data_IF_023170727122
#
_entry.id   IF_023170727122
#
_cell.length_a   1.000
_cell.length_b   1.000
_cell.length_c   1.000
_cell.angle_alpha   90.00
_cell.angle_beta   90.00
_cell.angle_gamma   90.00
#
_symmetry.space_group_name_H-M   'P 1'
#
loop_
_entity.id
_entity.type
_entity.pdbx_description
1 polymer ?
#
# COMPACT_ATOMS: atom_id res chain seq x y z
N UNK A 1 3.84 -23.77 -25.07
CA UNK A 1 3.28 -22.17 -24.59
C UNK A 1 3.61 -22.44 -22.89
N UNK A 2 4.46 -22.13 -22.03
CA UNK A 2 4.66 -21.95 -20.78
C UNK A 2 3.65 -21.15 -20.50
N UNK A 3 2.53 -21.78 -19.91
CA UNK A 3 1.89 -20.44 -19.21
C UNK A 3 2.56 -20.03 -17.82
N UNK A 4 2.44 -18.49 -17.99
CA UNK A 4 3.45 -17.84 -17.04
C UNK A 4 2.07 -17.59 -15.70
N UNK A 5 2.67 -18.52 -14.60
CA UNK A 5 1.31 -18.43 -13.33
C UNK A 5 1.87 -17.27 -12.97
N UNK A 6 0.59 -16.13 -13.03
CA UNK A 6 0.37 -14.81 -12.13
C UNK A 6 1.41 -15.27 -10.67
N UNK A 7 1.65 -14.07 -10.14
CA UNK A 7 2.02 -13.86 -8.78
C UNK A 7 1.02 -13.90 -7.72
N UNK A 8 1.35 -14.28 -6.80
CA UNK A 8 0.20 -13.26 -5.60
C UNK A 8 1.13 -11.95 -5.60
N UNK A 9 0.41 -10.85 -4.56
CA UNK A 9 1.27 -9.49 -4.00
C UNK A 9 0.40 -9.23 -2.78
N UNK A 10 1.25 -8.41 -1.97
CA UNK A 10 0.56 -8.23 -0.75
C UNK A 10 1.00 -6.37 -1.37
N UNK A 11 -0.47 -5.87 -1.85
CA UNK A 11 -0.22 -4.23 -2.12
C UNK A 11 0.11 -3.55 -0.40
N UNK A 12 0.78 -2.94 -0.01
CA UNK A 12 1.07 -1.88 0.64
C UNK A 12 0.27 -0.29 0.68
N UNK A 13 -0.60 0.00 1.34
CA UNK A 13 -0.28 1.82 1.64
C UNK A 13 0.46 1.72 2.30
N UNK A 14 1.32 3.38 1.92
CA UNK A 14 2.72 3.93 2.47
C UNK A 14 2.80 4.26 4.04
N UNK A 15 1.59 5.35 4.37
CA UNK A 15 1.85 6.21 5.51
C UNK A 15 0.72 6.03 6.15
N UNK A 16 0.65 5.65 7.48
CA UNK A 16 0.11 4.71 8.65
C UNK A 16 -0.18 3.34 8.73
N UNK A 17 0.87 2.94 7.59
CA UNK A 17 0.81 1.12 7.39
C UNK A 17 2.15 0.52 7.29
N UNK A 18 3.64 1.32 6.91
CA UNK A 18 4.80 1.37 6.43
C UNK A 18 5.41 2.11 7.50
N UNK A 19 4.87 3.71 7.19
CA UNK A 19 5.74 4.08 8.27
C UNK A 19 4.90 5.22 8.85
N UNK A 20 5.00 5.82 9.81
CA UNK A 20 3.84 6.70 11.04
C UNK A 20 3.64 7.80 9.86
N UNK A 21 2.05 8.32 10.03
CA UNK A 21 1.54 8.88 9.41
C UNK A 21 2.01 10.37 9.63
N UNK A 22 2.94 11.57 9.38
CA UNK A 22 3.10 12.50 9.81
C UNK A 22 2.84 13.80 8.93
N UNK A 23 1.50 13.56 8.43
CA UNK A 23 0.95 14.55 7.54
C UNK A 23 1.69 14.93 5.98
N UNK A 24 1.45 14.68 5.04
CA UNK A 24 2.11 15.02 4.12
C UNK A 24 3.46 14.89 3.97
N UNK A 25 4.10 13.46 4.85
CA UNK A 25 5.25 13.13 5.03
C UNK A 25 6.00 13.17 3.29
N UNK A 26 7.10 13.70 3.01
CA UNK A 26 8.07 14.16 1.94
C UNK A 26 9.33 14.27 2.17
N UNK A 27 9.85 14.86 3.40
CA UNK A 27 11.05 14.81 3.75
C UNK A 27 11.92 13.67 4.55
N UNK A 28 13.36 13.35 4.38
CA UNK A 28 13.58 12.03 4.30
C UNK A 28 13.98 12.02 5.96
N UNK A 29 14.20 12.87 6.43
CA UNK A 29 14.63 13.24 7.87
C UNK A 29 13.19 13.40 8.79
N UNK A 30 11.93 13.49 8.18
CA UNK A 30 11.24 13.23 9.15
C UNK A 30 10.31 11.32 8.68
N UNK A 31 10.85 10.47 7.78
CA UNK A 31 11.15 9.12 7.71
C UNK A 31 10.92 8.65 8.81
N UNK A 32 9.96 7.50 9.68
CA UNK A 32 10.25 6.62 10.29
C UNK A 32 9.50 4.76 9.87
N UNK A 33 10.00 4.06 9.88
CA UNK A 33 9.21 2.93 9.96
C UNK A 33 8.26 2.97 11.57
N UNK A 34 6.95 1.95 11.10
CA UNK A 34 6.40 1.77 12.07
C UNK A 34 7.11 0.43 12.62
N UNK A 35 7.35 0.45 14.36
CA UNK A 35 7.68 -1.22 14.76
C UNK A 35 7.45 -2.43 13.84
N UNK A 36 8.32 -3.14 13.33
CA UNK A 36 8.02 -4.36 13.16
C UNK A 36 7.88 -4.86 10.98
N UNK A 37 7.35 -3.06 10.28
CA UNK A 37 7.02 -2.97 9.36
C UNK A 37 8.45 -3.37 8.52
N UNK A 38 9.38 -3.02 8.73
CA UNK A 38 10.68 -3.81 8.08
C UNK A 38 10.90 -4.96 7.90
N UNK A 39 10.15 -5.83 9.06
CA UNK A 39 11.01 -7.50 8.97
C UNK A 39 9.54 -8.28 8.35
N UNK A 40 8.09 -7.47 8.32
CA UNK A 40 6.74 -7.49 7.70
C UNK A 40 7.48 -7.82 6.10
N UNK A 41 7.98 -6.66 5.91
CA UNK A 41 7.99 -6.67 4.55
C UNK A 41 9.01 -7.87 4.02
N UNK A 42 10.43 -8.18 4.90
CA UNK A 42 11.10 -8.99 4.45
C UNK A 42 10.68 -10.44 4.78
N UNK A 43 9.67 -10.82 5.51
CA UNK A 43 9.35 -11.98 5.71
C UNK A 43 7.95 -12.04 4.33
N UNK A 44 7.01 -10.93 4.10
CA UNK A 44 6.55 -11.46 2.70
C UNK A 44 7.28 -11.70 1.02
N UNK A 45 8.33 -11.09 1.41
CA UNK A 45 9.06 -11.11 0.06
C UNK A 45 9.63 -12.68 0.28
N UNK A 46 10.26 -13.68 1.50
CA UNK A 46 10.40 -14.59 1.94
C UNK A 46 9.49 -15.74 1.17
N UNK A 47 8.22 -15.63 1.84
CA UNK A 47 7.05 -16.14 1.15
C UNK A 47 6.79 -16.01 -0.04
N UNK A 48 7.36 -15.52 -1.17
CA UNK A 48 7.30 -15.17 -2.58
C UNK A 48 6.43 -14.48 -3.18
N UNK A 49 5.16 -13.93 -1.92
CA UNK A 49 4.97 -12.53 -2.62
C UNK A 49 5.90 -11.61 -3.25
N UNK A 50 4.89 -10.79 -4.08
CA UNK A 50 5.46 -9.01 -4.79
C UNK A 50 5.18 -8.48 -3.50
N UNK A 51 5.72 -7.09 -3.18
CA UNK A 51 4.99 -6.30 -2.40
C UNK A 51 5.47 -5.40 -2.79
N UNK A 52 4.37 -4.98 -3.17
CA UNK A 52 3.73 -3.24 -4.00
C UNK A 52 3.07 -2.48 -3.00
N UNK A 53 3.65 -1.04 -3.61
CA UNK A 53 2.92 0.31 -2.55
C UNK A 53 2.21 0.79 -3.31
N UNK A 54 1.25 0.86 -2.92
CA UNK A 54 -0.15 1.72 -3.71
C UNK A 54 -0.46 2.82 -2.48
N UNK A 55 -0.16 4.11 -2.70
CA UNK A 55 -0.83 5.14 -2.00
C UNK A 55 -0.70 6.33 -2.60
N UNK A 56 -1.82 7.25 -1.72
CA UNK A 56 -2.68 8.36 -2.55
C UNK A 56 -1.50 9.64 -1.70
N UNK A 57 -0.70 10.26 -2.81
CA UNK A 57 0.10 11.43 -2.43
C UNK A 57 -0.63 12.83 -2.59
N UNK A 58 -1.65 13.23 -2.05
CA UNK A 58 -2.26 14.72 -2.65
C UNK A 58 -1.40 15.57 -1.82
N UNK A 59 -0.40 15.60 -1.28
CA UNK A 59 -0.05 16.60 -0.94
C UNK A 59 0.47 17.28 -2.33
N UNK A 60 1.02 16.29 -3.33
CA UNK A 60 1.56 16.71 -4.59
C UNK A 60 0.43 17.70 -5.36
N UNK A 61 -0.85 17.35 -5.32
CA UNK A 61 -1.86 17.99 -5.82
C UNK A 61 -2.42 19.30 -5.35
N UNK A 62 -2.03 19.31 -3.76
CA UNK A 62 -2.27 20.78 -3.00
C UNK A 62 -0.69 21.50 -2.82
N UNK A 63 -0.01 21.52 -3.78
CA UNK A 63 1.25 21.88 -4.09
C UNK A 63 2.52 22.00 -2.65
N UNK A 64 2.19 21.68 -1.75
CA UNK A 64 2.83 21.34 -0.58
C UNK A 64 4.55 20.76 -0.86
N UNK A 65 4.97 19.52 -2.18
CA UNK A 65 5.84 18.71 -2.50
C UNK A 65 5.57 18.57 -4.14
N UNK A 66 6.54 18.10 -4.36
CA UNK A 66 5.98 17.11 -5.64
C UNK A 66 6.87 16.29 -5.93
N UNK A 67 6.68 15.11 -7.38
CA UNK A 67 6.87 14.37 -7.50
C UNK A 67 8.41 13.98 -7.41
N UNK A 68 9.28 14.66 -7.23
CA UNK A 68 10.64 14.49 -7.32
C UNK A 68 10.42 14.35 -5.72
N UNK A 69 10.31 15.02 -4.73
CA UNK A 69 9.91 14.65 -3.57
C UNK A 69 9.52 13.45 -3.36
N UNK A 70 8.09 12.73 -3.44
CA UNK A 70 8.10 11.71 -3.74
C UNK A 70 9.00 10.38 -3.98
N UNK A 71 9.48 10.53 -5.24
CA UNK A 71 10.12 9.80 -5.73
C UNK A 71 11.45 9.45 -4.93
N UNK A 72 12.08 10.18 -4.58
CA UNK A 72 13.34 11.05 -3.26
C UNK A 72 13.15 9.74 -1.84
N UNK A 73 11.83 10.16 -1.55
CA UNK A 73 11.37 9.52 -0.40
C UNK A 73 11.41 7.98 -0.06
N UNK A 74 10.84 7.55 -1.65
CA UNK A 74 10.83 6.23 -1.83
C UNK A 74 11.73 5.76 -2.03
N UNK A 75 12.75 6.32 -2.56
CA UNK A 75 14.35 5.56 -2.91
C UNK A 75 15.21 5.32 -1.84
N UNK A 76 14.59 6.43 -0.89
CA UNK A 76 15.28 6.12 0.47
C UNK A 76 14.74 5.20 1.25
N UNK A 77 13.14 4.95 1.31
CA UNK A 77 12.68 3.88 1.94
C UNK A 77 13.29 2.27 1.06
N UNK A 78 13.59 2.18 -0.14
CA UNK A 78 14.31 1.07 -0.87
C UNK A 78 15.82 1.06 -0.56
N UNK A 79 16.31 1.86 0.07
CA UNK A 79 18.06 2.11 0.81
C UNK A 79 17.87 1.44 1.77
N UNK A 80 16.88 1.69 2.86
CA UNK A 80 17.16 1.14 4.47
C UNK A 80 16.67 -0.43 4.23
N UNK A 81 15.37 -0.50 3.39
CA UNK A 81 14.73 -2.17 2.97
C UNK A 81 16.28 -2.97 2.25
N UNK A 82 17.15 -2.30 1.55
CA UNK A 82 18.34 -3.09 1.09
C UNK A 82 18.90 -3.01 2.10
N UNK A 83 19.27 -2.29 2.72
CA UNK A 83 20.42 -2.78 3.92
C UNK A 83 20.14 -3.71 5.15
N UNK A 84 18.37 -3.82 5.34
CA UNK A 84 18.09 -5.09 5.83
C UNK A 84 17.97 -6.49 4.80
N UNK A 85 18.35 -6.37 3.58
CA UNK A 85 18.54 -7.54 3.06
C UNK A 85 17.02 -7.45 2.28
N UNK A 86 16.09 -6.88 1.96
CA UNK A 86 14.62 -6.81 1.55
C UNK A 86 14.44 -5.77 0.22
N UNK A 87 13.28 -5.60 0.11
CA UNK A 87 13.02 -4.69 -1.08
C UNK A 87 11.50 -4.88 -1.11
N UNK A 88 11.15 -3.34 -1.65
CA UNK A 88 9.76 -3.20 -2.44
C UNK A 88 10.16 -3.22 -4.01
N UNK A 89 8.40 -4.41 -4.75
CA UNK A 89 9.39 -4.68 -5.89
C UNK A 89 8.66 -3.37 -7.17
N UNK A 90 7.34 -2.53 -6.71
CA UNK A 90 7.33 -1.33 -7.26
C UNK A 90 6.54 0.05 -6.69
N UNK A 91 6.84 0.76 -6.63
CA UNK A 91 5.60 1.77 -6.09
C UNK A 91 4.98 2.55 -7.00
N UNK A 92 3.94 2.15 -6.61
CA UNK A 92 2.33 3.37 -7.34
C UNK A 92 1.93 4.25 -6.69
N UNK A 93 2.03 5.35 -7.15
CA UNK A 93 1.45 6.84 -6.56
C UNK A 93 0.16 7.52 -7.14
N UNK A 94 -1.13 8.18 -6.66
CA UNK A 94 -1.84 8.91 -6.71
C UNK A 94 -1.53 10.13 -6.72
N UNK A 95 -1.26 11.25 -7.53
CA UNK A 95 -1.15 12.41 -7.06
C UNK A 95 -2.04 13.54 -7.16
N UNK A 96 -3.19 12.87 -7.84
CA UNK A 96 -4.51 13.79 -8.09
C UNK A 96 -5.13 13.69 -6.35
N UNK A 97 -6.21 14.96 -7.07
CA UNK A 97 -6.97 15.32 -5.79
C UNK A 97 -8.47 15.74 -6.54
N UNK A 98 -9.52 15.43 -6.45
CA UNK A 98 -10.91 16.61 -7.18
C UNK A 98 -11.01 17.90 -6.45
N UNK A 99 -10.88 17.94 -5.71
CA UNK A 99 -11.58 19.60 -5.19
C UNK A 99 -10.34 20.42 -4.14
N UNK A 100 -8.92 19.55 -3.85
CA UNK A 100 -7.67 20.25 -3.40
C UNK A 100 -6.76 20.49 -4.59
N UNK A 101 -7.03 19.89 -5.37
CA UNK A 101 -5.78 19.98 -6.55
C UNK A 101 -5.85 21.31 -6.81
N UNK A 102 -4.29 21.45 -7.78
CA UNK A 102 -4.20 22.43 -8.48
C UNK A 102 -3.40 22.42 -9.36
N UNK A 103 -3.98 22.98 -10.79
CA UNK A 103 -3.76 22.62 -12.25
C UNK A 103 -4.18 21.35 -12.46
N UNK A 104 -3.19 20.62 -13.47
CA UNK A 104 -3.42 19.14 -14.06
C UNK A 104 -3.81 18.41 -12.97
N UNK A 105 -2.75 18.45 -11.48
CA UNK A 105 -3.56 17.60 -10.40
C UNK A 105 -5.04 17.27 -9.74
N UNK A 106 -5.55 18.64 -10.44
CA UNK A 106 -7.32 18.46 -9.85
C UNK A 106 -7.74 17.83 -11.12
N UNK A 107 -8.18 16.71 -11.01
CA UNK A 107 -9.13 16.02 -11.42
C UNK A 107 -9.07 14.65 -11.05
N UNK A 108 -10.43 14.47 -11.04
CA UNK A 108 -11.45 13.20 -11.22
C UNK A 108 -10.26 12.11 -11.70
N UNK A 109 -10.12 10.71 -11.27
CA UNK A 109 -8.80 9.45 -11.71
C UNK A 109 -9.43 8.41 -11.22
N UNK A 110 -8.77 7.40 -11.60
CA UNK A 110 -9.03 5.77 -11.20
C UNK A 110 -8.44 5.22 -10.42
N UNK A 111 -6.76 6.40 -10.76
CA UNK A 111 -5.61 5.95 -9.79
C UNK A 111 -6.10 6.04 -7.89
N UNK A 112 -6.35 6.75 -7.93
CA UNK A 112 -7.06 7.14 -6.68
C UNK A 112 -7.96 6.13 -5.59
N UNK A 113 -6.84 5.43 -4.85
CA UNK A 113 -7.51 4.40 -3.95
C UNK A 113 -9.22 5.42 -3.33
N UNK A 114 -9.83 4.08 -2.78
CA UNK A 114 -11.33 4.25 -3.49
C UNK A 114 -11.39 3.36 -4.75
N UNK A 115 -10.76 3.61 -5.45
CA UNK A 115 -11.12 3.33 -6.68
C UNK A 115 -9.99 2.15 -6.86
N UNK A 116 -9.84 1.40 -7.77
CA UNK A 116 -8.59 -0.12 -8.09
C UNK A 116 -7.68 0.42 -9.13
N UNK A 117 -7.35 1.47 -9.52
CA UNK A 117 -6.61 1.86 -10.47
C UNK A 117 -5.19 1.54 -10.36
N UNK A 118 -5.22 1.68 -9.52
CA UNK A 118 -2.92 1.47 -9.31
C UNK A 118 -2.94 -0.07 -8.86
N UNK A 119 -4.07 -0.76 -8.29
CA UNK A 119 -4.00 -2.09 -8.21
C UNK A 119 -3.65 -2.46 -9.26
N UNK A 120 -4.87 -2.23 -10.60
CA UNK A 120 -5.19 -3.12 -12.00
C UNK A 120 -3.55 -2.87 -13.23
N UNK A 121 -2.98 -1.16 -12.72
CA UNK A 121 -1.97 -1.01 -12.87
C UNK A 121 -0.64 -1.94 -12.72
N UNK A 122 -0.70 -2.10 -11.25
CA UNK A 122 0.54 -2.84 -10.89
C UNK A 122 0.00 -4.45 -11.57
N UNK A 123 -1.47 -4.61 -11.82
CA UNK A 123 -1.14 -6.38 -12.19
C UNK A 123 -0.74 -6.15 -13.32
N UNK A 124 -0.98 -5.62 -14.43
CA UNK A 124 -0.49 -5.53 -15.69
C UNK A 124 0.74 -5.49 -15.83
N UNK A 125 1.31 -4.59 -15.26
CA UNK A 125 2.82 -4.16 -15.14
C UNK A 125 3.85 -5.12 -14.54
N UNK A 126 3.06 -6.18 -13.70
CA UNK A 126 4.12 -7.16 -13.06
C UNK A 126 3.55 -8.55 -12.86
N UNK A 127 2.34 -8.89 -13.42
CA UNK A 127 1.88 -10.09 -13.24
C UNK A 127 1.35 -10.80 -12.78
N UNK A 128 0.45 -9.84 -11.70
CA UNK A 128 -0.51 -10.26 -10.60
C UNK A 128 -1.70 -10.65 -10.89
N UNK A 129 -1.56 -12.17 -9.85
CA UNK A 129 -3.06 -12.54 -9.66
C UNK A 129 -3.64 -11.48 -8.60
N UNK A 130 -4.59 -11.73 -8.47
CA UNK A 130 -5.35 -10.10 -7.85
C UNK A 130 -6.40 -10.92 -6.85
N UNK A 131 -6.54 -11.80 -7.37
CA UNK A 131 -7.52 -12.85 -6.44
C UNK A 131 -7.24 -13.33 -5.57
N UNK A 132 -5.55 -14.03 -5.73
CA UNK A 132 -4.89 -14.38 -4.57
C UNK A 132 -3.84 -13.20 -3.82
N UNK A 133 -3.92 -11.85 -3.69
CA UNK A 133 -3.71 -11.04 -3.38
C UNK A 133 -4.39 -10.24 -2.40
N UNK A 134 -3.32 -9.24 -1.60
CA UNK A 134 -4.02 -8.68 -0.12
C UNK A 134 -3.75 -6.91 -0.39
N UNK A 135 -5.01 -6.33 0.03
CA UNK A 135 -4.64 -4.80 0.40
C UNK A 135 -4.56 -4.78 1.17
N UNK A 136 -3.28 -4.01 1.87
CA UNK A 136 -3.28 -4.01 3.51
C UNK A 136 -2.94 -2.34 3.71
N UNK A 137 -3.80 -1.46 4.46
CA UNK A 137 -3.66 -0.40 4.72
C UNK A 137 -4.77 0.15 6.08
N UNK A 138 -4.43 1.55 6.23
CA UNK A 138 -4.99 1.94 7.48
C UNK A 138 -6.07 2.72 7.16
N UNK A 139 -6.93 2.99 5.95
CA UNK A 139 -8.22 3.91 5.70
C UNK A 139 -8.68 3.36 4.96
N UNK A 140 -10.27 3.65 4.82
CA UNK A 140 -11.22 3.10 4.53
C UNK A 140 -11.15 3.11 2.69
N UNK A 141 -10.27 3.88 2.39
CA UNK A 141 -9.73 4.00 0.97
C UNK A 141 -9.10 2.91 1.00
N UNK A 142 -8.29 1.97 1.22
CA UNK A 142 -7.68 1.08 1.07
C UNK A 142 -8.50 -0.15 1.09
N UNK A 143 -9.18 -0.26 1.88
CA UNK A 143 -10.36 -1.60 1.95
C UNK A 143 -11.18 -1.25 0.81
N UNK A 144 -11.71 -0.32 0.01
CA UNK A 144 -12.58 -0.38 -0.95
C UNK A 144 -11.77 -0.13 -2.00
N UNK A 145 -10.77 0.29 -2.16
CA UNK A 145 -9.34 -0.07 -3.29
C UNK A 145 -9.37 -1.90 -3.46
N UNK A 146 -9.04 -2.57 -2.48
CA UNK A 146 -8.73 -3.91 -2.27
C UNK A 146 -10.03 -4.68 -2.81
N UNK A 147 -11.26 -4.36 -2.68
CA UNK A 147 -12.63 -4.64 -2.56
C UNK A 147 -12.97 -5.03 -4.57
N UNK A 148 -12.50 -3.44 -4.47
CA UNK A 148 -12.90 -3.29 -6.07
C UNK A 148 -11.60 -4.05 -7.36
N UNK A 149 -10.67 -4.24 -6.55
CA UNK A 149 -9.64 -4.95 -7.71
C UNK A 149 -10.07 -6.66 -7.36
N UNK A 150 -11.09 -7.13 -6.39
CA UNK A 150 -10.84 -8.52 -6.16
C UNK A 150 -9.63 -8.99 -5.29
N UNK A 151 -8.95 -7.90 -4.47
CA UNK A 151 -8.03 -8.52 -3.66
C UNK A 151 -8.60 -8.90 -2.22
N UNK A 152 -8.00 -9.77 -1.13
CA UNK A 152 -8.33 -9.91 -0.18
C UNK A 152 -7.84 -8.59 0.92
N UNK A 153 -8.89 -7.30 1.31
CA UNK A 153 -8.37 -6.06 2.32
C UNK A 153 -8.18 -7.00 3.59
N UNK A 154 -7.32 -5.99 4.30
CA UNK A 154 -6.52 -5.99 5.31
C UNK A 154 -6.85 -4.54 5.88
N UNK A 155 -7.38 -3.97 7.34
CA UNK A 155 -7.27 -2.66 7.90
C UNK A 155 -6.83 -3.52 8.47
N UNK A 156 -5.31 -2.19 9.05
CA UNK A 156 -4.47 -2.29 10.16
C UNK A 156 -4.30 -1.29 10.95
N UNK A 157 -4.69 -1.49 12.59
CA UNK A 157 -5.04 -0.43 13.31
C UNK A 157 -3.78 0.79 14.01
N UNK A 158 -2.75 0.65 13.15
CA UNK A 158 -1.89 1.86 13.00
C UNK A 158 -2.40 2.97 12.13
N UNK A 159 -1.55 3.90 12.58
CA UNK A 159 -2.05 5.37 11.86
C UNK A 159 -3.67 5.51 11.82
N UNK A 160 -4.57 5.73 11.08
CA UNK A 160 -5.86 6.25 10.94
C UNK A 160 -6.50 5.07 11.34
N UNK A 161 -6.01 3.73 11.13
CA UNK A 161 -6.93 2.72 11.67
C UNK A 161 -8.01 2.04 12.51
N UNK A 162 -7.84 2.83 13.55
CA UNK A 162 -9.11 3.12 14.70
C UNK A 162 -10.03 3.52 14.49
N UNK A 163 -9.99 4.48 13.74
CA UNK A 163 -10.69 5.55 13.46
C UNK A 163 -11.82 5.07 12.33
N UNK A 164 -10.87 4.26 10.77
CA UNK A 164 -11.24 3.65 10.17
C UNK A 164 -12.71 2.36 10.58
N UNK A 165 -11.88 1.41 11.39
CA UNK A 165 -12.76 0.55 11.99
C UNK A 165 -14.09 0.56 12.38
N UNK A 166 -14.16 1.76 13.07
CA UNK A 166 -15.69 2.43 13.76
C UNK A 166 -16.06 2.89 12.26
N UNK A 167 -15.78 2.87 11.39
CA UNK A 167 -16.78 3.43 10.20
C UNK A 167 -16.95 1.96 8.93
N UNK A 168 -16.58 0.68 8.99
CA UNK A 168 -16.41 -0.32 8.52
C UNK A 168 -17.19 -1.22 9.05
N UNK A 169 -18.27 -1.93 7.99
CA UNK A 169 -18.55 -3.36 8.52
C UNK A 169 -17.82 -4.29 8.94
N UNK A 170 -17.77 -5.12 10.15
CA UNK A 170 -16.38 -6.05 10.50
C UNK A 170 -16.00 -7.18 9.09
N UNK A 171 -17.41 -7.20 8.00
CA UNK A 171 -17.15 -8.67 7.10
C UNK A 171 -16.29 -8.19 6.04
N UNK A 172 -16.09 -6.53 5.86
CA UNK A 172 -15.55 -5.95 4.99
C UNK A 172 -13.56 -6.38 4.63
N UNK A 173 -13.31 -6.37 5.56
CA UNK A 173 -11.82 -6.84 5.84
C UNK A 173 -11.27 -7.32 6.93
N UNK A 174 -10.12 -8.54 6.66
CA UNK A 174 -9.78 -8.82 7.89
C UNK A 174 -8.90 -7.39 8.92
N UNK A 175 -9.25 -7.83 10.51
CA UNK A 175 -8.89 -6.19 11.18
C UNK A 175 -7.63 -7.58 12.07
N UNK A 176 -6.22 -6.52 11.87
CA UNK A 176 -5.02 -6.25 12.68
C UNK A 176 -4.49 -5.15 13.38
N UNK A 177 -3.67 -5.73 14.40
CA UNK A 177 -2.96 -4.76 15.25
C UNK A 177 -2.01 -3.80 13.99
N UNK A 178 -1.25 -4.18 13.33
CA UNK A 178 -0.41 -3.91 12.41
C UNK A 178 0.27 -4.52 11.39
N UNK A 179 1.13 -4.30 10.82
CA UNK A 179 1.46 -5.09 9.21
C UNK A 179 2.02 -6.07 9.81
N UNK A 180 2.61 -6.59 10.93
CA UNK A 180 3.29 -7.34 11.30
C UNK A 180 2.13 -8.77 11.55
N UNK A 181 1.00 -8.60 12.14
CA UNK A 181 -0.19 -8.71 12.54
C UNK A 181 -0.27 -9.60 10.93
N UNK A 182 -0.48 -8.84 10.45
CA UNK A 182 -1.16 -8.44 9.17
C UNK A 182 -0.09 -10.03 8.17
N UNK A 183 0.55 -9.78 8.39
CA UNK A 183 1.53 -10.79 7.83
C UNK A 183 1.35 -12.58 8.08
N UNK A 184 1.12 -12.45 9.18
CA UNK A 184 0.73 -13.58 10.33
C UNK A 184 -0.43 -14.30 9.45
N UNK A 185 -1.44 -13.61 9.37
CA UNK A 185 -3.24 -14.14 8.66
C UNK A 185 -2.48 -14.51 7.06
N UNK A 186 -1.83 -13.98 6.38
CA UNK A 186 -1.34 -13.48 5.08
C UNK A 186 -0.99 -15.36 4.77
N UNK A 187 0.05 -15.03 5.92
CA UNK A 187 0.93 -16.37 5.14
C UNK A 187 -0.01 -17.72 6.41
N UNK A 188 -0.95 -17.53 6.83
CA UNK A 188 -1.53 -18.54 7.47
C UNK A 188 -2.61 -18.92 6.26
N UNK A 189 -3.07 -18.04 5.54
CA UNK A 189 -4.33 -18.58 4.49
C UNK A 189 -3.69 -19.57 3.53
N UNK A 190 -2.04 -19.40 3.18
CA UNK A 190 -1.60 -19.89 2.07
C UNK A 190 -1.49 -21.55 2.59
N UNK A 191 -1.58 -21.76 4.03
CA UNK A 191 -1.36 -23.10 4.14
C UNK A 191 -2.77 -23.73 4.14
N UNK A 192 -3.94 -23.05 4.22
CA UNK A 192 -5.46 -23.98 4.28
C UNK A 192 -5.69 -24.14 2.73
N UNK A 193 -4.76 -24.05 1.62
CA UNK A 193 -4.98 -24.60 0.09
C UNK A 193 -4.25 -25.61 -0.07
#
# INVERSE_FOLDING_TARGET
MSSHKKKPAVFLDRDGTINLDRHYLHKIEDFEFIPGALQAIKTLKKAGYLVVVVTNQSGVARGYFNMDDVTRLHGHIQQELAVAGTGIDAFYVCPHHLEKGLGEFRKECDCRKGRPGLLFQASADLDIDLQRSFMVGDKIADIEAGENAGCQPILVLTGYGQESRLRIDENRAIICADLASAVGVILGHNNSN
#
